data_IF_667510522342
#
_entry.id   IF_667510522342
#
_cell.length_a   1.000
_cell.length_b   1.000
_cell.length_c   1.000
_cell.angle_alpha   90.00
_cell.angle_beta   90.00
_cell.angle_gamma   90.00
#
_symmetry.space_group_name_H-M   'P 1'
#
loop_
_entity.id
_entity.type
_entity.pdbx_description
1 polymer ?
#
# COMPACT_ATOMS: atom_id res chain seq x y z
N UNK A 1 -37.77 4.78 1.64
CA UNK A 1 -37.36 3.99 1.03
C UNK A 1 -36.07 4.82 0.82
N UNK A 2 -34.92 4.81 2.60
CA UNK A 2 -33.85 5.56 2.12
C UNK A 2 -32.72 4.92 1.53
N UNK A 3 -32.39 5.68 0.26
CA UNK A 3 -31.48 5.21 -0.87
C UNK A 3 -30.22 5.16 0.03
N UNK A 4 -29.44 3.90 0.39
CA UNK A 4 -28.65 4.08 1.19
C UNK A 4 -27.17 4.52 0.01
N UNK A 5 -26.88 5.55 0.71
CA UNK A 5 -25.84 6.37 -0.78
C UNK A 5 -24.85 5.79 -1.46
N UNK A 6 -24.34 4.52 -0.96
CA UNK A 6 -23.40 3.59 -1.90
C UNK A 6 -23.30 2.38 -0.84
N UNK A 7 -24.22 1.86 -1.65
CA UNK A 7 -24.66 -0.30 -1.31
C UNK A 7 -23.51 -0.92 -1.37
N UNK A 8 -22.85 -0.72 -2.48
CA UNK A 8 -21.81 -1.74 -2.61
C UNK A 8 -20.16 -1.56 -2.18
N UNK A 9 -20.13 -0.43 -1.73
CA UNK A 9 -18.92 -0.10 -1.34
C UNK A 9 -18.55 -0.38 0.49
N UNK A 10 -20.29 -0.29 1.08
CA UNK A 10 -20.42 -0.54 2.20
C UNK A 10 -19.97 -2.22 2.32
N UNK A 11 -20.55 -3.26 1.16
CA UNK A 11 -20.66 -4.44 1.38
C UNK A 11 -19.54 -5.03 0.90
N UNK A 12 -18.63 -4.78 -0.08
CA UNK A 12 -17.31 -4.96 0.25
C UNK A 12 -16.37 -4.60 0.74
N UNK A 13 -16.15 -3.43 1.76
CA UNK A 13 -15.85 -3.22 2.63
C UNK A 13 -15.95 -3.93 3.88
N UNK A 14 -17.22 -4.23 4.17
CA UNK A 14 -17.44 -5.45 5.49
C UNK A 14 -17.07 -7.05 5.40
N UNK A 15 -17.15 -7.50 3.58
CA UNK A 15 -16.62 -8.62 3.31
C UNK A 15 -15.45 -8.70 3.21
N UNK A 16 -14.22 -7.44 2.93
CA UNK A 16 -13.05 -7.74 2.76
C UNK A 16 -12.45 -7.29 4.19
N UNK A 17 -12.97 -7.12 5.29
CA UNK A 17 -12.36 -7.04 6.95
C UNK A 17 -11.12 -7.69 7.26
N UNK A 18 -11.53 -9.02 6.63
CA UNK A 18 -10.36 -9.75 7.03
C UNK A 18 -9.28 -10.03 6.15
N UNK A 19 -9.10 -9.31 5.11
CA UNK A 19 -8.01 -9.13 3.79
C UNK A 19 -7.68 -8.30 4.18
N UNK A 20 -8.37 -7.08 4.64
CA UNK A 20 -7.21 -5.50 4.99
C UNK A 20 -6.88 -5.79 6.18
N UNK A 21 -7.17 -6.56 7.47
CA UNK A 21 -6.52 -6.80 8.47
C UNK A 21 -5.34 -7.85 8.51
N UNK A 22 -5.26 -8.79 7.17
CA UNK A 22 -4.14 -9.69 6.77
C UNK A 22 -2.96 -9.00 6.35
N UNK A 23 -3.53 -8.00 5.52
CA UNK A 23 -2.60 -7.42 4.69
C UNK A 23 -1.92 -5.84 5.33
N UNK A 24 -2.71 -5.52 6.61
CA UNK A 24 -2.11 -4.16 7.69
C UNK A 24 -1.35 -5.24 8.50
N UNK A 25 -1.49 -6.91 9.05
CA UNK A 25 -0.78 -6.99 9.82
C UNK A 25 0.86 -7.33 9.32
N UNK A 26 0.13 -8.06 7.43
CA UNK A 26 1.80 -7.87 7.44
C UNK A 26 2.65 -6.89 6.95
N UNK A 27 2.20 -5.60 6.32
CA UNK A 27 3.03 -4.17 6.36
C UNK A 27 3.36 -4.16 7.69
N UNK A 28 2.75 -3.98 8.70
CA UNK A 28 3.11 -4.07 10.49
C UNK A 28 4.09 -4.75 10.87
N UNK A 29 3.90 -6.15 10.40
CA UNK A 29 5.23 -7.20 10.41
C UNK A 29 6.44 -6.26 9.80
N UNK A 30 6.02 -6.32 8.65
CA UNK A 30 7.25 -5.99 7.93
C UNK A 30 8.14 -4.69 8.57
N UNK A 31 7.16 -3.87 8.88
CA UNK A 31 7.91 -2.73 9.32
C UNK A 31 8.52 -3.00 11.10
N UNK A 32 8.26 -3.50 12.04
CA UNK A 32 8.83 -4.49 12.87
C UNK A 32 10.16 -5.01 12.65
N UNK A 33 10.11 -5.54 11.68
CA UNK A 33 11.12 -6.08 10.94
C UNK A 33 12.68 -5.52 10.50
N UNK A 34 11.91 -4.76 9.92
CA UNK A 34 12.83 -3.94 8.99
C UNK A 34 13.26 -2.11 9.51
N UNK A 35 12.37 -1.72 10.19
CA UNK A 35 12.85 -0.32 10.90
C UNK A 35 13.82 -0.06 12.23
N UNK A 36 13.53 -1.29 13.20
CA UNK A 36 14.41 -1.43 13.95
C UNK A 36 15.86 -1.74 13.74
N UNK A 37 16.75 -2.02 12.59
CA UNK A 37 17.57 -2.78 12.14
C UNK A 37 18.69 -1.16 11.73
N UNK A 38 17.83 -0.05 11.82
CA UNK A 38 18.78 1.27 11.10
C UNK A 38 19.49 1.77 12.08
N UNK A 39 19.40 1.29 13.38
CA UNK A 39 20.98 2.23 14.20
C UNK A 39 21.83 0.85 14.04
N UNK A 40 21.79 -0.59 13.76
CA UNK A 40 22.85 -1.23 13.92
C UNK A 40 23.41 -1.19 12.82
N UNK A 41 22.81 -0.86 11.39
CA UNK A 41 23.31 -0.96 9.95
C UNK A 41 23.63 0.76 9.49
N UNK A 42 22.51 1.65 9.55
CA UNK A 42 22.38 3.06 9.35
C UNK A 42 23.47 3.60 10.36
N UNK A 43 23.40 3.46 11.11
CA UNK A 43 23.55 4.99 12.32
C UNK A 43 25.40 4.05 12.19
N UNK A 44 25.72 2.87 12.00
CA UNK A 44 26.75 2.84 12.72
C UNK A 44 27.64 2.78 11.53
N UNK A 45 27.35 3.42 10.35
CA UNK A 45 28.11 3.54 9.18
C UNK A 45 28.41 2.57 8.33
N UNK A 46 27.96 1.48 8.61
CA UNK A 46 28.17 0.12 7.75
C UNK A 46 27.32 0.25 6.13
N UNK A 47 26.20 1.04 6.37
CA UNK A 47 25.94 1.23 4.47
C UNK A 47 26.94 2.13 4.15
N UNK A 48 27.09 3.50 4.90
CA UNK A 48 28.36 3.98 4.01
C UNK A 48 29.00 3.44 3.11
N UNK A 49 29.66 2.37 4.17
CA UNK A 49 31.18 1.37 3.45
C UNK A 49 30.36 0.62 1.58
N UNK A 50 29.21 0.49 1.96
CA UNK A 50 28.60 -0.17 0.98
C UNK A 50 28.84 0.41 -0.16
N UNK A 51 28.13 2.13 0.42
CA UNK A 51 27.78 2.55 -1.07
C UNK A 51 28.68 3.09 -1.47
N UNK A 52 29.85 3.55 -1.15
CA UNK A 52 31.07 3.77 -1.26
C UNK A 52 31.93 2.94 -1.71
N UNK A 53 31.77 1.41 -2.01
CA UNK A 53 32.05 0.60 -3.11
C UNK A 53 31.50 0.68 -4.23
N UNK A 54 30.45 1.33 -4.64
CA UNK A 54 29.17 1.75 -5.62
C UNK A 54 29.53 2.62 -6.10
N UNK A 55 30.23 2.48 -7.56
CA UNK A 55 29.98 3.18 -9.28
C UNK A 55 29.07 4.77 -8.53
N UNK A 56 29.82 5.40 -8.89
CA UNK A 56 29.15 6.93 -8.30
C UNK A 56 27.87 6.83 -9.01
N UNK A 57 27.43 6.19 -10.62
CA UNK A 57 26.36 6.11 -11.36
C UNK A 57 25.34 5.83 -10.72
N UNK A 58 26.05 4.45 -10.22
CA UNK A 58 24.93 3.63 -9.44
C UNK A 58 24.10 4.23 -8.44
N UNK A 59 25.15 4.97 -7.49
CA UNK A 59 24.31 5.35 -6.41
C UNK A 59 23.49 6.69 -6.39
N UNK A 60 23.94 7.51 -7.77
CA UNK A 60 22.72 8.54 -7.81
C UNK A 60 21.51 8.28 -9.02
N UNK A 61 21.88 6.94 -9.47
CA UNK A 61 20.87 6.23 -10.31
C UNK A 61 19.45 5.61 -9.37
N UNK A 62 20.20 5.24 -8.47
CA UNK A 62 18.98 4.36 -7.87
C UNK A 62 18.78 5.03 -6.27
N UNK A 63 19.21 6.55 -6.02
CA UNK A 63 18.70 7.09 -4.96
C UNK A 63 19.54 6.60 -3.47
N UNK A 64 20.65 5.98 -3.92
CA UNK A 64 21.13 5.71 -2.24
C UNK A 64 22.32 6.79 -1.86
N UNK A 65 22.32 7.67 -2.16
CA UNK A 65 22.87 8.91 -1.45
C UNK A 65 22.69 8.82 -0.31
N UNK A 66 21.59 8.73 -0.11
CA UNK A 66 20.32 8.82 1.37
C UNK A 66 20.39 8.06 2.09
N UNK A 67 20.65 6.73 1.49
CA UNK A 67 20.16 5.18 2.33
C UNK A 67 20.67 5.30 3.87
N UNK A 68 21.95 5.95 4.28
CA UNK A 68 22.17 5.83 5.57
C UNK A 68 21.60 6.79 6.35
N UNK A 69 21.02 7.69 6.04
CA UNK A 69 19.61 8.00 6.76
C UNK A 69 18.41 7.59 7.03
N UNK A 70 17.88 7.60 7.76
CA UNK A 70 16.36 6.92 8.47
C UNK A 70 15.86 7.27 7.38
N UNK A 71 15.02 8.04 7.07
CA UNK A 71 14.33 8.81 6.05
C UNK A 71 14.47 7.89 4.58
N UNK A 72 16.29 7.81 4.50
CA UNK A 72 16.20 7.14 3.05
C UNK A 72 16.19 5.49 3.14
N UNK A 73 16.56 5.25 4.81
CA UNK A 73 16.56 3.35 4.70
C UNK A 73 15.13 3.19 4.87
N UNK A 74 14.00 4.17 5.51
CA UNK A 74 12.99 3.72 5.47
C UNK A 74 12.01 3.85 3.85
N UNK A 75 12.61 4.50 3.40
CA UNK A 75 12.33 4.77 1.75
C UNK A 75 12.87 3.30 0.97
N UNK A 76 13.72 3.30 1.05
CA UNK A 76 14.67 2.23 0.08
C UNK A 76 14.22 0.91 0.68
N UNK A 77 13.86 0.10 2.17
CA UNK A 77 13.85 -0.66 2.33
C UNK A 77 12.45 -1.41 2.46
N UNK A 78 11.51 -0.37 3.17
CA UNK A 78 10.10 -0.42 3.36
C UNK A 78 9.36 0.34 2.38
N UNK A 79 9.27 1.37 2.00
CA UNK A 79 8.08 2.00 1.29
C UNK A 79 8.39 1.41 -0.33
N UNK A 80 9.69 1.71 -0.66
CA UNK A 80 10.16 1.37 -1.85
C UNK A 80 10.19 -0.20 -2.62
N UNK A 81 10.24 -0.98 -1.41
CA UNK A 81 10.31 -2.33 -1.65
C UNK A 81 9.55 -3.35 -1.21
N UNK A 82 9.60 -3.33 -0.25
CA UNK A 82 8.32 -4.89 0.47
C UNK A 82 7.07 -4.07 0.91
N UNK A 83 6.89 -2.84 1.42
CA UNK A 83 5.50 -2.22 1.02
C UNK A 83 5.30 -2.11 -0.11
N UNK A 84 5.91 -1.84 -0.98
CA UNK A 84 5.57 -1.61 -2.46
C UNK A 84 5.03 -2.64 -3.06
N UNK A 85 5.42 -4.21 -2.97
CA UNK A 85 5.27 -5.40 -3.30
C UNK A 85 3.99 -5.88 -2.95
N UNK A 86 4.00 -5.96 -1.44
CA UNK A 86 3.14 -6.29 -0.83
C UNK A 86 1.34 -5.55 -1.16
N UNK A 87 2.04 -4.29 -0.97
CA UNK A 87 0.68 -3.10 -1.46
C UNK A 87 0.11 -3.29 -2.87
N UNK A 88 1.45 -3.87 -3.48
CA UNK A 88 0.45 -3.91 -4.74
C UNK A 88 0.03 -5.19 -4.97
N UNK A 89 0.61 -6.38 -4.70
CA UNK A 89 -0.51 -7.85 -4.64
C UNK A 89 -1.62 -7.40 -3.99
N UNK A 90 -1.95 -6.74 -2.74
CA UNK A 90 -3.24 -6.54 -2.61
C UNK A 90 -4.65 -5.62 -3.26
N UNK A 91 -3.66 -4.92 -3.82
CA UNK A 91 -4.61 -3.57 -4.80
C UNK A 91 -4.65 -4.37 -6.10
N UNK A 92 -4.09 -5.03 -6.64
CA UNK A 92 -4.27 -5.89 -8.01
C UNK A 92 -4.71 -7.29 -7.56
N UNK A 93 -4.60 -7.93 -6.43
CA UNK A 93 -6.26 -8.88 -6.08
C UNK A 93 -6.88 -8.26 -5.95
N UNK A 94 -6.78 -7.50 -5.17
CA UNK A 94 -8.88 -6.33 -5.06
C UNK A 94 -8.83 -5.93 -6.59
N UNK A 95 -8.50 -5.55 -7.22
CA UNK A 95 -9.03 -4.84 -8.15
C UNK A 95 -9.49 -5.84 -9.46
N UNK A 96 -8.40 -6.83 -9.74
CA UNK A 96 -9.01 -8.19 -10.72
C UNK A 96 -10.00 -8.83 -10.05
N UNK A 97 -10.35 -8.88 -8.56
CA UNK A 97 -11.73 -9.93 -8.22
C UNK A 97 -13.18 -8.74 -8.00
N UNK A 98 -12.65 -7.34 -8.36
CA UNK A 98 -13.65 -6.22 -8.15
C UNK A 98 -14.78 -6.37 -9.34
N UNK A 99 -14.40 -6.84 -10.15
CA UNK A 99 -15.38 -6.82 -11.77
C UNK A 99 -15.08 -8.69 -12.06
N UNK A 100 -13.96 -9.01 -12.85
CA UNK A 100 -13.85 -10.27 -13.36
C UNK A 100 -14.35 -11.87 -11.74
N UNK A 101 -13.81 -11.28 -10.96
CA UNK A 101 -14.39 -12.34 -10.10
C UNK A 101 -15.79 -12.26 -9.43
N UNK A 102 -16.58 -10.94 -9.45
CA UNK A 102 -17.76 -11.52 -9.46
C UNK A 102 -18.46 -12.03 -10.34
N UNK A 103 -18.16 -12.06 -11.45
CA UNK A 103 -18.95 -12.21 -12.84
C UNK A 103 -18.28 -14.10 -12.71
N UNK A 104 -16.86 -14.60 -12.57
CA UNK A 104 -17.05 -15.94 -12.20
C UNK A 104 -17.89 -16.35 -11.32
N UNK A 105 -17.59 -16.19 -10.24
CA UNK A 105 -18.60 -16.65 -9.05
C UNK A 105 -20.19 -16.45 -9.33
N UNK A 106 -20.79 -15.56 -10.28
CA UNK A 106 -22.05 -15.73 -11.00
C UNK A 106 -22.55 -14.17 -10.24
N UNK A 107 -22.37 -14.00 -9.07
CA UNK A 107 -22.74 -12.59 -8.20
C UNK A 107 -22.68 -11.44 -9.07
N UNK A 108 -22.00 -11.03 -10.20
CA UNK A 108 -22.66 -9.75 -11.00
C UNK A 108 -23.71 -10.20 -11.69
N UNK A 109 -24.18 -11.01 -12.16
CA UNK A 109 -25.62 -11.37 -12.18
C UNK A 109 -26.58 -11.28 -11.67
N UNK A 110 -26.68 -11.85 -10.52
CA UNK A 110 -27.62 -11.93 -9.06
C UNK A 110 -27.69 -10.34 -8.60
N UNK A 111 -26.68 -8.78 -8.64
CA UNK A 111 -26.56 -7.85 -8.43
C UNK A 111 -27.03 -6.72 -9.35
N UNK A 112 -26.48 -7.66 -10.24
CA UNK A 112 -27.62 -6.79 -11.90
C UNK A 112 -28.87 -6.85 -11.71
N UNK A 113 -29.17 -7.99 -11.10
CA UNK A 113 -31.02 -8.17 -10.89
C UNK A 113 -31.51 -7.13 -10.37
N UNK A 114 -30.82 -6.86 -9.31
CA UNK A 114 -31.33 -6.24 -8.36
C UNK A 114 -31.41 -4.38 -8.66
N UNK A 115 -31.35 -3.81 -10.08
CA UNK A 115 -31.37 -2.38 -10.89
C UNK A 115 -30.42 -1.71 -10.14
N UNK A 116 -29.27 -2.06 -10.10
CA UNK A 116 -27.85 -1.47 -10.52
C UNK A 116 -27.56 -1.11 -11.74
N UNK A 117 -26.53 0.06 -12.37
CA UNK A 117 -26.65 0.15 -13.61
C UNK A 117 -25.04 -0.15 -13.55
N UNK A 118 -24.17 -0.50 -14.79
CA UNK A 118 -23.01 -0.81 -14.78
C UNK A 118 -22.25 0.24 -14.53
N UNK A 119 -22.23 1.66 -14.71
CA UNK A 119 -21.36 2.69 -14.09
C UNK A 119 -21.23 2.96 -12.82
N UNK A 120 -22.60 2.52 -11.82
CA UNK A 120 -22.35 2.54 -10.97
C UNK A 120 -21.63 1.16 -10.10
N UNK A 121 -21.20 -0.10 -10.71
CA UNK A 121 -20.56 -1.08 -9.85
C UNK A 121 -19.06 -0.52 -10.44
N UNK A 122 -18.67 -0.22 -11.53
CA UNK A 122 -17.60 0.22 -11.83
C UNK A 122 -17.27 1.07 -11.16
N UNK A 123 -17.79 2.47 -11.02
CA UNK A 123 -17.28 3.64 -9.91
C UNK A 123 -17.27 3.32 -8.28
N UNK A 124 -18.09 2.37 -7.51
CA UNK A 124 -18.23 1.55 -6.58
C UNK A 124 -16.93 0.44 -6.17
N UNK A 125 -16.79 -0.16 -7.23
CA UNK A 125 -15.78 -0.76 -7.29
C UNK A 125 -14.27 0.01 -7.11
N UNK A 126 -14.04 1.24 -8.37
CA UNK A 126 -12.48 1.95 -7.53
C UNK A 126 -12.90 2.33 -6.53
N UNK A 127 -14.22 3.36 -6.23
CA UNK A 127 -13.93 3.72 -4.00
C UNK A 127 -13.81 2.87 -3.48
N UNK A 128 -14.08 1.27 -3.61
CA UNK A 128 -13.94 0.55 -2.93
C UNK A 128 -12.23 -0.25 -2.77
N UNK A 129 -11.98 0.45 -4.11
CA UNK A 129 -10.52 -0.48 -3.86
C UNK A 129 -9.63 0.57 -3.04
N UNK A 130 -9.88 2.16 -3.24
CA UNK A 130 -8.96 3.50 -2.91
C UNK A 130 -9.20 3.24 -1.56
N UNK A 131 -10.37 3.11 -0.68
CA UNK A 131 -10.51 3.24 0.61
C UNK A 131 -9.66 2.26 1.29
N UNK A 132 -10.16 0.53 0.59
CA UNK A 132 -9.18 -0.26 1.09
C UNK A 132 -7.82 -0.20 1.63
N UNK A 133 -7.15 0.44 0.26
CA UNK A 133 -5.70 0.87 0.00
C UNK A 133 -5.51 2.26 1.12
N UNK A 134 -6.29 2.57 1.63
CA UNK A 134 -6.21 4.18 2.20
C UNK A 134 -5.93 3.38 3.44
N UNK A 135 -7.33 2.75 3.77
CA UNK A 135 -6.80 2.45 5.12
C UNK A 135 -5.58 1.42 5.50
N UNK A 136 -5.26 0.62 4.92
CA UNK A 136 -3.71 0.07 4.74
C UNK A 136 -2.76 0.81 5.16
N UNK A 137 -2.87 2.00 4.29
CA UNK A 137 -1.78 2.90 3.96
C UNK A 137 -2.02 3.63 5.39
N UNK A 138 -2.84 3.97 5.94
CA UNK A 138 -3.13 4.52 7.31
C UNK A 138 -2.54 3.67 8.42
N UNK A 139 -2.81 2.52 8.38
CA UNK A 139 -2.39 1.77 9.20
C UNK A 139 -0.54 1.55 9.42
N UNK A 140 -0.02 1.53 7.93
CA UNK A 140 1.15 1.53 7.65
C UNK A 140 1.89 2.84 8.21
N UNK A 141 1.23 3.74 7.75
CA UNK A 141 1.91 5.06 8.62
C UNK A 141 1.89 5.39 10.00
N UNK A 142 1.27 5.16 10.74
CA UNK A 142 0.92 4.67 12.01
C UNK A 142 1.92 3.62 12.53
N UNK A 143 2.30 2.66 12.01
CA UNK A 143 3.73 1.75 12.41
C UNK A 143 4.77 2.14 12.03
N UNK A 144 4.79 3.19 10.89
CA UNK A 144 5.84 4.27 10.53
C UNK A 144 6.34 4.96 11.80
N UNK A 145 5.35 5.39 11.99
CA UNK A 145 5.73 7.29 13.16
C UNK A 145 5.62 6.33 14.69
N UNK A 146 4.96 5.44 14.96
CA UNK A 146 5.18 4.53 15.83
C UNK A 146 6.71 4.30 16.16
N UNK A 147 7.26 3.83 14.97
CA UNK A 147 8.56 3.04 14.88
C UNK A 147 9.86 4.04 14.90
N UNK A 148 9.26 4.95 14.79
CA UNK A 148 10.17 5.97 14.30
C UNK A 148 11.07 6.62 15.27
N UNK A 149 10.53 6.70 17.16
CA UNK A 149 11.70 7.07 18.20
C UNK A 149 12.07 5.51 18.21
N UNK A 150 11.77 5.01 18.56
CA UNK A 150 12.38 3.46 18.89
C UNK A 150 13.48 2.64 17.84
N UNK A 151 13.16 3.54 16.98
CA UNK A 151 13.87 3.09 15.58
C UNK A 151 15.27 3.94 15.49
N UNK A 152 15.00 5.53 15.95
CA UNK A 152 16.31 6.50 15.97
C UNK A 152 15.90 6.91 14.44
N UNK A 153 14.91 6.87 13.45
CA UNK A 153 15.03 6.83 12.08
C UNK A 153 14.92 8.75 11.83
N UNK A 154 14.81 9.21 12.55
CA UNK A 154 14.42 10.60 12.74
C UNK A 154 13.75 11.37 11.67
N UNK A 155 12.48 10.55 11.63
CA UNK A 155 11.49 11.25 10.21
C UNK A 155 11.17 12.42 10.92
N UNK A 156 10.59 13.05 10.05
CA UNK A 156 10.26 14.42 9.63
C UNK A 156 8.99 13.71 9.31
N UNK A 157 7.18 14.38 10.07
CA UNK A 157 6.14 13.50 9.35
C UNK A 157 5.41 13.95 8.84
N UNK A 158 5.59 14.84 8.06
CA UNK A 158 5.87 15.50 6.63
C UNK A 158 6.54 14.48 5.59
N UNK A 159 7.51 14.26 5.98
CA UNK A 159 8.12 13.05 4.69
C UNK A 159 7.56 11.47 5.00
N UNK A 160 7.60 11.54 6.25
CA UNK A 160 7.04 9.81 6.09
C UNK A 160 5.32 9.80 5.90
N UNK A 161 4.38 10.71 5.62
CA UNK A 161 2.94 11.14 4.48
C UNK A 161 3.27 11.28 3.25
N UNK A 162 4.16 11.91 2.92
CA UNK A 162 4.57 12.05 1.99
C UNK A 162 4.90 10.64 0.87
N UNK A 163 5.95 9.28 1.74
CA UNK A 163 6.46 8.60 1.44
C UNK A 163 4.68 7.87 1.07
N UNK A 164 4.17 7.78 2.44
CA UNK A 164 3.17 6.67 2.38
C UNK A 164 2.14 7.26 0.92
N UNK A 165 2.07 8.41 0.86
CA UNK A 165 1.01 9.06 0.21
C UNK A 165 1.43 8.44 -1.18
N UNK A 166 2.78 8.95 -2.03
CA UNK A 166 3.74 8.12 -2.94
C UNK A 166 2.67 6.53 -3.42
N UNK A 167 2.95 6.14 -1.85
CA UNK A 167 2.68 4.54 -2.07
C UNK A 167 1.59 4.52 -2.74
N UNK A 168 0.64 4.99 -1.73
CA UNK A 168 -1.14 4.60 -1.88
C UNK A 168 -1.23 5.00 -3.35
N UNK A 169 -0.70 6.05 -3.84
CA UNK A 169 -0.98 6.62 -5.37
C UNK A 169 -0.68 5.39 -6.37
N UNK A 170 0.68 5.03 -6.12
CA UNK A 170 1.11 3.90 -6.82
C UNK A 170 0.53 2.96 -6.72
N UNK A 171 -0.13 2.25 -6.11
CA UNK A 171 -0.84 0.98 -5.50
C UNK A 171 -2.26 1.33 -6.14
N UNK A 172 -3.10 2.54 -6.10
CA UNK A 172 -3.98 2.61 -6.58
C UNK A 172 -4.19 2.59 -8.26
N UNK A 173 -2.98 3.01 -8.76
CA UNK A 173 -2.93 3.04 -9.96
C UNK A 173 -2.84 1.61 -10.84
N UNK A 174 -1.60 0.42 -9.96
CA UNK A 174 -1.56 -0.70 -10.36
C UNK A 174 -3.04 -1.63 -10.04
N UNK A 175 -3.66 -1.34 -8.74
CA UNK A 175 -5.48 -1.59 -8.51
C UNK A 175 -6.33 -1.52 -9.43
N UNK A 176 -6.14 -0.29 -10.15
CA UNK A 176 -7.45 0.32 -10.85
C UNK A 176 -6.81 -0.30 -12.68
N UNK A 177 -6.00 -0.05 -13.08
CA UNK A 177 -5.20 -1.09 -14.43
C UNK A 177 -6.01 -2.71 -14.06
N UNK A 178 -5.36 -3.45 -12.81
CA UNK A 178 -6.43 -4.48 -12.76
C UNK A 178 -8.12 -4.50 -12.50
N UNK A 179 -8.68 -3.39 -12.43
CA UNK A 179 -9.78 -3.69 -12.57
C UNK A 179 -10.50 -3.66 -13.57
N UNK A 180 -9.91 -2.94 -14.93
CA UNK A 180 -9.74 -2.51 -16.06
C UNK A 180 -9.57 -3.96 -17.00
N UNK A 181 -8.46 -4.47 -16.53
CA UNK A 181 -8.33 -5.91 -17.00
C UNK A 181 -9.10 -6.84 -16.61
N UNK A 182 -9.52 -6.60 -15.46
CA UNK A 182 -11.14 -8.03 -15.37
C UNK A 182 -12.25 -7.78 -15.63
N UNK A 183 -12.57 -6.15 -16.49
CA UNK A 183 -13.64 -5.36 -16.54
C UNK A 183 -13.89 -6.20 -18.06
#
# INVERSE_FOLDING_TARGET
MSASTLPLVRHTLRRSRLGMAGWSAGLVAASLLYLPIYPSMGASGQLDSVVSSLPPELVSTLGFDSISTGAGYTQATLLGLIGFVLLTIAAVGWGAAAIGGEEESGALELTLAHGVTRLQVALEAVLSLALRIAVVCAVLLAAVLALNAPSELGLAVGKAVAGVLALYLLSLLSGSAAITAGA
#
